data_IF_357773128138
#
_entry.id   IF_357773128138
#
_cell.length_a   1.000
_cell.length_b   1.000
_cell.length_c   1.000
_cell.angle_alpha   90.00
_cell.angle_beta   90.00
_cell.angle_gamma   90.00
#
_symmetry.space_group_name_H-M   'P 1'
#
loop_
_entity.id
_entity.type
_entity.pdbx_description
1 polymer ?
#
# COMPACT_ATOMS: atom_id res chain seq x y z
N UNK A 1 -5.23 12.85 -7.98
CA UNK A 1 -4.02 11.34 -7.42
C UNK A 1 -3.12 11.56 -6.48
N UNK A 2 -3.50 11.39 -5.41
CA UNK A 2 -2.80 12.29 -4.28
C UNK A 2 -1.49 11.78 -3.87
N UNK A 3 -0.53 12.73 -3.84
CA UNK A 3 0.77 12.78 -3.88
C UNK A 3 0.95 13.68 -2.48
N UNK A 4 1.40 13.33 -1.22
CA UNK A 4 1.83 13.65 -0.25
C UNK A 4 3.49 14.59 -0.44
N UNK A 5 4.17 15.33 -0.90
CA UNK A 5 5.34 15.46 -0.80
C UNK A 5 5.38 16.59 0.14
N UNK A 6 7.22 16.75 0.62
CA UNK A 6 7.70 17.68 1.37
C UNK A 6 8.66 16.68 2.60
N UNK A 7 9.81 17.54 3.11
CA UNK A 7 10.92 17.12 3.48
C UNK A 7 11.10 16.38 4.66
N UNK A 8 11.95 16.24 4.98
CA UNK A 8 12.27 15.07 6.32
C UNK A 8 11.55 15.75 7.91
N UNK A 9 11.10 15.10 8.50
CA UNK A 9 10.70 15.41 9.63
C UNK A 9 8.69 16.25 9.13
N UNK A 10 8.54 16.17 8.56
CA UNK A 10 7.08 16.70 8.16
C UNK A 10 6.00 15.94 8.02
N UNK A 11 5.78 15.24 9.54
CA UNK A 11 4.87 14.26 9.56
C UNK A 11 3.83 13.91 8.50
N UNK A 12 4.33 13.49 7.13
CA UNK A 12 3.66 12.91 5.88
C UNK A 12 3.37 11.28 6.75
N UNK A 13 4.78 10.59 7.48
CA UNK A 13 3.86 9.46 7.64
C UNK A 13 2.44 9.05 8.87
N UNK A 14 2.73 10.18 10.07
CA UNK A 14 1.59 10.38 10.30
C UNK A 14 0.27 10.45 10.19
N UNK A 15 0.06 11.61 8.88
CA UNK A 15 -0.99 11.32 8.33
C UNK A 15 -1.45 10.26 7.53
N UNK A 16 -0.43 9.59 7.08
CA UNK A 16 -0.62 8.26 6.32
C UNK A 16 -1.04 7.42 7.31
N UNK A 17 -0.69 7.26 8.65
CA UNK A 17 -1.29 6.44 9.36
C UNK A 17 -2.82 6.94 9.84
N UNK A 18 -2.67 8.24 9.99
CA UNK A 18 -3.96 9.11 10.89
C UNK A 18 -5.59 8.45 9.44
N UNK A 19 -4.88 8.49 8.04
CA UNK A 19 -5.85 8.75 7.22
C UNK A 19 -6.12 6.96 7.12
N UNK A 20 -5.22 6.14 7.12
CA UNK A 20 -5.94 4.48 7.52
C UNK A 20 -6.55 4.39 8.29
N UNK A 21 -6.43 5.15 9.44
CA UNK A 21 -7.27 4.20 10.86
C UNK A 21 -8.53 5.01 10.40
N UNK A 22 -9.03 6.38 9.86
CA UNK A 22 -9.73 6.93 9.25
C UNK A 22 -10.67 6.10 8.63
N UNK A 23 -9.83 5.83 7.47
CA UNK A 23 -11.03 4.94 6.23
C UNK A 23 -11.29 3.52 6.93
N UNK A 24 -10.93 2.90 7.65
CA UNK A 24 -10.71 1.44 8.35
C UNK A 24 -11.52 1.93 9.65
N UNK A 25 -11.81 2.75 9.81
CA UNK A 25 -13.21 3.00 10.77
C UNK A 25 -14.26 2.68 10.00
N UNK A 26 -14.15 3.68 9.05
CA UNK A 26 -15.58 3.10 8.31
C UNK A 26 -15.47 1.97 7.04
N UNK A 27 -15.19 1.20 8.11
CA UNK A 27 -14.61 -0.35 7.28
C UNK A 27 -14.45 -0.84 6.18
N UNK A 28 -13.47 0.00 5.45
CA UNK A 28 -13.25 -0.09 4.19
C UNK A 28 -11.99 -0.85 4.16
N UNK A 29 -11.69 -1.21 2.84
CA UNK A 29 -10.44 -1.93 2.97
C UNK A 29 -9.42 -1.64 2.73
N UNK A 30 -8.09 -0.82 3.51
CA UNK A 30 -7.23 -0.17 2.93
C UNK A 30 -5.94 -0.85 3.14
N UNK A 31 -5.19 -1.06 1.94
CA UNK A 31 -3.67 -1.24 1.84
C UNK A 31 -2.71 -0.61 1.27
N UNK A 32 -1.89 -0.43 2.69
CA UNK A 32 -0.67 0.21 3.07
C UNK A 32 0.66 -0.12 2.34
N UNK A 33 1.58 0.52 1.74
CA UNK A 33 2.50 -0.16 1.37
C UNK A 33 3.30 0.86 1.19
N UNK A 34 4.86 0.01 1.28
CA UNK A 34 5.64 0.86 1.33
C UNK A 34 6.95 0.33 -0.08
N UNK A 35 7.97 0.66 -0.29
CA UNK A 35 9.12 0.38 -0.99
C UNK A 35 9.99 -0.40 0.21
N UNK A 36 10.71 0.53 1.02
CA UNK A 36 11.18 -0.46 2.35
C UNK A 36 10.61 -0.78 2.97
N UNK A 37 11.48 -1.95 3.80
CA UNK A 37 10.65 -2.73 4.88
C UNK A 37 10.64 -1.92 6.16
N UNK A 38 11.48 -0.67 6.46
CA UNK A 38 11.77 0.34 7.45
C UNK A 38 10.65 1.19 7.34
N UNK A 39 9.72 1.61 6.51
CA UNK A 39 8.74 2.51 5.90
C UNK A 39 7.24 1.57 5.94
N UNK A 40 7.91 0.17 5.77
CA UNK A 40 6.52 -0.38 5.69
C UNK A 40 5.83 -0.65 7.28
N UNK A 41 7.05 -0.98 8.76
CA UNK A 41 6.89 -1.13 9.80
C UNK A 41 5.79 0.35 10.42
N UNK A 42 6.17 1.10 9.89
CA UNK A 42 6.10 2.51 10.08
C UNK A 42 4.46 2.70 9.79
N UNK A 43 3.57 2.00 9.11
CA UNK A 43 2.40 1.90 8.69
C UNK A 43 1.68 0.71 9.11
N UNK A 44 -0.06 1.18 9.39
CA UNK A 44 -0.79 0.29 10.15
C UNK A 44 -1.21 -1.18 9.38
N UNK A 45 -0.09 -2.19 9.52
CA UNK A 45 -0.57 -3.64 8.25
C UNK A 45 -0.07 -3.23 7.20
N UNK A 46 1.35 -2.39 7.46
CA UNK A 46 2.05 -2.06 6.28
C UNK A 46 2.55 -3.49 5.78
N UNK A 47 3.00 -3.60 4.49
CA UNK A 47 3.67 -4.45 3.96
C UNK A 47 4.80 -3.59 2.65
N UNK A 48 6.08 -4.09 2.37
CA UNK A 48 6.73 -3.94 1.22
C UNK A 48 5.95 -4.15 -0.23
N UNK A 49 6.27 -3.21 -1.32
CA UNK A 49 5.26 -3.67 -2.42
C UNK A 49 6.14 -5.01 -2.76
N UNK A 50 7.22 -5.80 -2.92
CA UNK A 50 7.43 -7.01 -3.31
C UNK A 50 6.98 -7.88 -2.14
N UNK A 51 6.80 -8.07 -0.99
CA UNK A 51 5.84 -8.60 -0.40
C UNK A 51 4.57 -8.64 -0.55
N UNK A 52 3.71 -7.41 -0.64
CA UNK A 52 1.80 -6.96 -1.07
C UNK A 52 1.99 -8.08 -2.39
N UNK A 53 2.53 -7.48 -3.77
CA UNK A 53 2.10 -7.91 -4.78
C UNK A 53 3.22 -9.06 -5.48
N UNK A 54 3.77 -9.83 -4.90
CA UNK A 54 4.46 -10.94 -5.30
C UNK A 54 5.44 -10.30 -6.69
N UNK A 55 6.23 -9.47 -6.47
CA UNK A 55 6.69 -8.74 -7.32
C UNK A 55 8.41 -9.63 -7.63
N UNK A 56 8.59 -10.22 -7.93
CA UNK A 56 9.77 -10.95 -8.49
C UNK A 56 10.97 -10.76 -7.99
N UNK A 57 11.87 -11.10 -7.67
CA UNK A 57 13.44 -10.64 -7.18
C UNK A 57 14.90 -11.65 -7.62
N UNK A 58 15.19 -10.86 -8.59
CA UNK A 58 16.04 -9.98 -8.96
C UNK A 58 14.27 -9.34 -10.20
N UNK A 59 14.04 -8.05 -9.98
CA UNK A 59 12.98 -7.66 -10.66
C UNK A 59 13.60 -6.93 -11.85
N UNK A 60 13.23 -6.86 -13.01
CA UNK A 60 13.06 -6.86 -14.61
C UNK A 60 12.50 -6.02 -15.12
N UNK A 61 12.34 -4.71 -15.85
CA UNK A 61 11.33 -3.99 -16.61
C UNK A 61 10.17 -4.64 -17.09
N UNK A 62 10.23 -6.07 -17.36
CA UNK A 62 8.88 -6.52 -17.27
C UNK A 62 8.62 -7.55 -16.43
N UNK A 63 8.92 -7.79 -15.35
CA UNK A 63 8.35 -8.11 -14.35
C UNK A 63 7.68 -8.05 -13.93
N UNK A 64 6.37 -8.99 -14.05
CA UNK A 64 4.74 -9.06 -13.71
C UNK A 64 4.79 -9.20 -12.18
N UNK A 65 3.64 -8.64 -11.46
CA UNK A 65 3.53 -9.27 -10.18
C UNK A 65 2.96 -10.53 -9.99
N UNK A 66 3.26 -11.15 -9.19
CA UNK A 66 2.85 -12.92 -10.09
C UNK A 66 1.71 -12.88 -9.13
N UNK A 67 0.33 -12.81 -9.34
CA UNK A 67 -1.15 -12.72 -8.34
C UNK A 67 -1.75 -13.18 -9.19
N UNK A 68 -2.05 -14.59 -9.14
CA UNK A 68 -3.01 -16.04 -10.09
C UNK A 68 -4.38 -14.94 -9.97
N UNK A 69 -5.39 -15.21 -10.71
CA UNK A 69 -6.85 -14.68 -11.44
C UNK A 69 -7.91 -15.87 -10.57
N UNK A 70 -8.54 -15.18 -9.46
CA UNK A 70 -9.31 -15.94 -8.40
C UNK A 70 -8.63 -16.37 -7.01
N UNK A 71 -7.32 -15.66 -7.35
CA UNK A 71 -6.36 -16.03 -5.48
C UNK A 71 -7.14 -14.37 -4.80
N UNK A 72 -7.00 -14.69 -3.34
CA UNK A 72 -7.98 -13.93 -2.27
C UNK A 72 -7.01 -12.77 -2.75
N UNK A 73 -5.91 -12.05 -2.32
CA UNK A 73 -4.60 -11.14 -3.04
C UNK A 73 -5.34 -10.51 -3.66
N UNK A 74 -5.64 -11.55 -5.00
CA UNK A 74 -6.57 -10.44 -5.94
C UNK A 74 -7.72 -10.23 -6.22
N UNK A 75 -8.85 -10.86 -5.35
CA UNK A 75 -10.19 -10.66 -4.99
C UNK A 75 -9.94 -9.37 -3.89
N UNK A 76 -9.05 -9.26 -2.83
CA UNK A 76 -8.99 -8.01 -1.96
C UNK A 76 -8.38 -7.16 -3.22
N UNK A 77 -7.59 -6.86 -4.10
CA UNK A 77 -7.37 -6.24 -4.36
C UNK A 77 -8.41 -5.45 -5.52
N UNK A 78 -9.40 -5.79 -6.10
CA UNK A 78 -10.70 -5.86 -6.58
C UNK A 78 -11.67 -4.99 -5.51
N UNK A 79 -11.95 -5.64 -4.55
CA UNK A 79 -12.58 -5.64 -3.51
C UNK A 79 -12.28 -4.21 -2.77
N UNK A 80 -10.66 -3.48 -2.64
CA UNK A 80 -10.07 -2.09 -2.70
C UNK A 80 -10.84 -1.19 -3.22
N UNK A 81 -11.64 -0.63 -2.58
CA UNK A 81 -11.91 1.07 -3.33
C UNK A 81 -11.26 1.70 -3.55
N UNK A 82 -10.52 2.00 -4.49
CA UNK A 82 -9.54 2.99 -4.92
C UNK A 82 -10.33 3.89 -4.84
N UNK A 83 -10.34 4.58 -3.74
CA UNK A 83 -10.58 5.88 -2.88
C UNK A 83 -9.53 7.02 -3.12
N UNK A 84 -9.22 7.69 -4.44
CA UNK A 84 -8.90 8.63 -4.79
C UNK A 84 -9.49 10.02 -3.94
N UNK A 85 -8.16 9.77 -2.76
CA UNK A 85 -8.57 11.34 -1.98
C UNK A 85 -6.95 12.14 -1.94
N UNK A 86 -6.20 14.19 -3.35
CA UNK A 86 -5.41 15.17 -3.93
C UNK A 86 -5.55 14.39 -5.44
#
# INVERSE_FOLDING_TARGET
>A
MFFLYGYGGTGKTHMWRTLTYALRSQKQIVLTVASSGIASLLLPGGRTAHSKFKILVPSFENSVCNIHQGSELADLLKKNKANHMG
#
